data_IF_830479041495
#
_entry.id   IF_830479041495
#
_cell.length_a   1.000
_cell.length_b   1.000
_cell.length_c   1.000
_cell.angle_alpha   90.00
_cell.angle_beta   90.00
_cell.angle_gamma   90.00
#
_symmetry.space_group_name_H-M   'P 1'
#
loop_
_entity.id
_entity.type
_entity.pdbx_description
1 polymer ?
#
# COMPACT_ATOMS: atom_id res chain seq x y z
N UNK A 1 16.65 -36.46 -2.50
CA UNK A 1 15.15 -36.53 -2.89
C UNK A 1 14.72 -35.74 -1.49
N UNK A 2 14.69 -35.72 -0.44
CA UNK A 2 13.99 -35.33 0.92
C UNK A 2 14.19 -34.19 1.22
N UNK A 3 16.03 -33.86 0.99
CA UNK A 3 16.80 -32.67 1.17
C UNK A 3 16.15 -31.53 0.52
N UNK A 4 15.82 -31.80 -1.00
CA UNK A 4 15.41 -31.04 -2.25
C UNK A 4 14.12 -30.31 -2.43
N UNK A 5 13.21 -31.39 -1.65
CA UNK A 5 12.01 -30.89 -0.92
C UNK A 5 11.99 -30.22 -0.02
N UNK A 6 12.39 -30.46 1.22
CA UNK A 6 12.83 -29.21 2.40
C UNK A 6 13.73 -27.99 1.73
N UNK A 7 14.34 -28.27 0.84
CA UNK A 7 15.33 -26.69 0.71
C UNK A 7 13.84 -25.96 -0.13
N UNK A 8 13.11 -26.59 -1.29
CA UNK A 8 12.29 -26.12 -2.25
C UNK A 8 10.85 -25.04 -1.24
N UNK A 9 11.00 -26.17 -0.05
CA UNK A 9 9.57 -25.57 0.94
C UNK A 9 9.77 -23.98 1.81
N UNK A 10 11.03 -24.39 2.07
CA UNK A 10 12.12 -23.14 2.98
C UNK A 10 12.23 -22.08 1.98
N UNK A 11 12.49 -22.26 0.86
CA UNK A 11 12.43 -20.83 -0.12
C UNK A 11 11.17 -20.59 -0.56
N UNK A 12 9.83 -21.25 -0.88
CA UNK A 12 8.66 -21.00 -1.01
C UNK A 12 8.10 -20.20 0.25
N UNK A 13 8.71 -20.56 1.52
CA UNK A 13 8.16 -20.06 2.92
C UNK A 13 8.66 -18.47 3.20
N UNK A 14 9.92 -18.92 2.76
CA UNK A 14 10.73 -17.24 2.73
C UNK A 14 10.29 -16.27 1.51
N UNK A 15 9.97 -16.48 0.38
CA UNK A 15 9.52 -15.86 -0.42
C UNK A 15 7.95 -15.11 -0.20
N UNK A 16 7.41 -16.31 0.64
CA UNK A 16 5.92 -15.22 0.82
C UNK A 16 5.64 -14.76 1.99
N UNK A 17 6.84 -14.90 3.00
CA UNK A 17 6.53 -13.73 4.01
C UNK A 17 7.53 -12.69 3.79
N UNK A 18 8.37 -12.52 2.52
CA UNK A 18 9.15 -11.46 1.99
C UNK A 18 7.89 -10.86 1.27
N UNK A 19 7.40 -11.38 0.58
CA UNK A 19 6.03 -11.10 -0.46
C UNK A 19 4.89 -10.29 0.47
N UNK A 20 4.47 -11.12 1.92
CA UNK A 20 3.85 -10.49 2.84
C UNK A 20 4.08 -9.26 3.40
N UNK A 21 5.57 -8.87 3.88
CA UNK A 21 6.23 -7.86 4.09
C UNK A 21 5.94 -6.54 3.03
N UNK A 22 6.26 -6.96 2.05
CA UNK A 22 6.44 -6.04 1.08
C UNK A 22 5.28 -5.48 0.56
N UNK A 23 3.82 -6.17 0.82
CA UNK A 23 2.88 -5.43 1.09
C UNK A 23 2.19 -4.66 2.18
N UNK A 24 2.82 -5.09 2.90
CA UNK A 24 2.57 -4.42 4.13
C UNK A 24 3.12 -3.15 4.54
N UNK A 25 4.42 -3.01 4.04
CA UNK A 25 4.68 -1.72 3.56
C UNK A 25 4.71 -0.73 2.54
N UNK A 26 3.97 -1.26 1.28
CA UNK A 26 3.10 -0.39 0.32
C UNK A 26 1.61 -0.16 1.41
N UNK A 27 1.26 -0.95 2.06
CA UNK A 27 0.05 -0.04 2.60
C UNK A 27 -0.03 0.95 3.87
N UNK A 28 1.22 0.79 4.33
CA UNK A 28 1.85 1.82 5.45
C UNK A 28 2.06 2.81 4.33
N UNK A 29 2.92 2.67 3.25
CA UNK A 29 2.99 4.02 2.66
C UNK A 29 1.46 5.03 2.05
N UNK A 30 0.75 3.56 1.43
CA UNK A 30 -0.10 4.18 0.66
C UNK A 30 -1.19 5.09 1.52
N UNK A 31 -1.70 4.50 3.09
CA UNK A 31 -2.00 5.11 4.09
C UNK A 31 -1.38 6.45 4.60
N UNK A 32 -0.67 6.35 4.80
CA UNK A 32 0.45 7.76 5.04
C UNK A 32 0.52 8.48 4.02
N UNK A 33 0.31 8.21 2.68
CA UNK A 33 -0.19 9.29 1.88
C UNK A 33 -1.62 9.83 1.77
N UNK A 34 -1.77 9.21 1.93
CA UNK A 34 -3.75 9.42 1.97
C UNK A 34 -3.91 10.78 3.39
N UNK A 35 -3.42 10.49 4.20
CA UNK A 35 -3.38 11.12 5.41
C UNK A 35 -2.39 12.54 5.45
N UNK A 36 -1.22 12.50 4.85
CA UNK A 36 -0.67 13.35 3.54
C UNK A 36 -1.86 14.18 2.81
N UNK A 37 -2.10 13.63 2.28
CA UNK A 37 -2.90 14.52 1.26
C UNK A 37 -4.74 15.11 1.80
N UNK A 38 -4.95 14.59 3.10
CA UNK A 38 -6.07 14.99 4.06
C UNK A 38 -5.33 16.69 4.00
N UNK A 39 -4.09 16.34 4.69
CA UNK A 39 -3.28 17.87 5.74
C UNK A 39 -3.30 19.04 4.40
N UNK A 40 -2.79 18.46 3.10
CA UNK A 40 -2.50 19.34 2.21
C UNK A 40 -4.15 19.65 1.79
N UNK A 41 -5.41 19.45 1.55
CA UNK A 41 -6.57 19.39 1.10
C UNK A 41 -7.04 20.60 2.42
N UNK A 42 -6.65 20.48 3.75
CA UNK A 42 -6.85 21.61 4.66
C UNK A 42 -6.87 22.71 4.23
N UNK A 43 -5.13 23.00 4.03
CA UNK A 43 -4.42 23.81 4.05
C UNK A 43 -4.77 24.48 2.13
N UNK A 44 -4.99 23.94 1.36
CA UNK A 44 -5.39 24.07 0.22
C UNK A 44 -5.72 25.68 0.03
N UNK A 45 -5.64 26.33 -0.99
CA UNK A 45 -6.43 27.39 -1.86
C UNK A 45 -7.64 27.45 -2.05
N UNK A 46 -8.27 28.33 -1.83
CA UNK A 46 -10.05 27.43 -2.35
C UNK A 46 -10.21 26.84 -4.01
N UNK A 47 -9.22 27.76 -5.30
CA UNK A 47 -9.27 27.54 -6.38
C UNK A 47 -8.56 26.10 -6.55
N UNK A 48 -8.26 25.68 -5.85
CA UNK A 48 -7.55 24.58 -5.96
C UNK A 48 -7.96 23.12 -5.27
N UNK A 49 -8.40 23.46 -4.44
CA UNK A 49 -9.56 22.52 -3.42
C UNK A 49 -10.03 21.74 -4.64
N UNK A 50 -10.24 21.55 -5.87
CA UNK A 50 -11.43 20.81 -6.59
C UNK A 50 -10.17 19.76 -6.88
N UNK A 51 -8.91 19.75 -7.74
CA UNK A 51 -8.02 19.51 -7.94
C UNK A 51 -6.96 18.47 -6.55
N UNK A 52 -6.96 19.02 -5.32
CA UNK A 52 -6.78 18.38 -4.14
C UNK A 52 -7.89 17.20 -4.04
N UNK A 53 -9.18 17.74 -3.89
CA UNK A 53 -9.75 16.64 -3.82
C UNK A 53 -9.86 15.31 -4.61
N UNK A 54 -9.30 15.27 -5.87
CA UNK A 54 -9.81 14.35 -7.17
C UNK A 54 -8.36 13.94 -6.28
N UNK A 55 -7.27 14.27 -5.97
CA UNK A 55 -6.07 13.40 -5.80
C UNK A 55 -6.46 12.87 -4.44
N UNK A 56 -6.56 13.26 -3.60
CA UNK A 56 -6.80 12.15 -2.30
C UNK A 56 -8.35 11.25 -2.46
N UNK A 57 -9.15 11.30 -3.59
CA UNK A 57 -9.99 10.52 -3.33
C UNK A 57 -9.65 9.06 -4.14
N UNK A 58 -8.09 9.52 -5.15
CA UNK A 58 -7.73 8.66 -5.90
C UNK A 58 -6.96 7.70 -4.94
N UNK A 59 -6.16 8.35 -4.00
CA UNK A 59 -5.59 7.77 -2.97
C UNK A 59 -6.03 6.95 -1.95
N UNK A 60 -7.48 7.27 -2.02
CA UNK A 60 -8.66 6.68 -1.24
C UNK A 60 -8.69 5.21 -1.62
N UNK A 61 -9.12 5.21 -3.15
CA UNK A 61 -8.95 4.44 -3.56
C UNK A 61 -8.37 3.51 -4.12
N UNK A 62 -7.00 3.95 -3.85
CA UNK A 62 -6.27 2.68 -4.25
C UNK A 62 -5.42 2.24 -3.10
N UNK A 63 -6.19 2.92 -1.91
CA UNK A 63 -5.80 2.40 -0.55
C UNK A 63 -6.83 1.21 0.12
N UNK A 64 -8.37 1.45 -0.40
CA UNK A 64 -9.13 0.46 -0.23
C UNK A 64 -8.86 -0.59 -1.32
N UNK A 65 -8.39 -0.50 -2.71
CA UNK A 65 -7.44 -1.89 -3.70
C UNK A 65 -6.53 -2.51 -2.66
N UNK A 66 -5.75 -2.04 -2.50
CA UNK A 66 -4.50 -2.69 -1.74
C UNK A 66 -4.81 -3.47 -0.57
N UNK A 67 -6.09 -2.87 0.62
CA UNK A 67 -6.25 -3.32 1.28
C UNK A 67 -7.31 -4.20 1.10
N UNK A 68 -8.04 -5.38 -0.29
CA UNK A 68 -8.29 -5.84 -0.42
C UNK A 68 -7.46 -7.39 -0.87
N UNK A 69 -6.53 -7.21 -1.33
CA UNK A 69 -5.37 -7.80 -2.25
C UNK A 69 -4.12 -8.48 -1.19
N UNK A 70 -4.12 -8.10 0.13
CA UNK A 70 -3.43 -9.10 1.21
C UNK A 70 -3.45 -10.03 1.72
#
# INVERSE_FOLDING_TARGET
MGEVIAFADIVLMRRRRTARQLHASCLAIVAASVVAARGELVTAPVHERAVWMSRLRKLEELEVYASMVG
#
